data_IF_302824915065
#
_entry.id   IF_302824915065
#
_cell.length_a   1.000
_cell.length_b   1.000
_cell.length_c   1.000
_cell.angle_alpha   90.00
_cell.angle_beta   90.00
_cell.angle_gamma   90.00
#
_symmetry.space_group_name_H-M   'P 1'
#
loop_
_entity.id
_entity.type
_entity.pdbx_description
1 polymer ?
#
# COMPACT_ATOMS: atom_id res chain seq x y z
N UNK A 1 12.77 -10.06 -13.74
CA UNK A 1 12.67 -11.60 -12.04
C UNK A 1 11.60 -10.84 -11.64
N UNK A 2 10.49 -10.89 -12.34
CA UNK A 2 8.77 -10.59 -11.08
C UNK A 2 8.27 -11.42 -10.26
N UNK A 3 8.25 -13.03 -10.85
CA UNK A 3 8.19 -14.22 -9.92
C UNK A 3 8.46 -14.15 -8.91
N UNK A 4 9.99 -14.39 -8.73
CA UNK A 4 10.74 -14.86 -7.85
C UNK A 4 10.42 -13.68 -6.87
N UNK A 5 10.86 -12.24 -7.05
CA UNK A 5 10.64 -11.48 -6.33
C UNK A 5 9.44 -11.52 -5.76
N UNK A 6 8.27 -11.77 -6.31
CA UNK A 6 6.68 -11.46 -5.59
C UNK A 6 7.36 -13.03 -4.77
N UNK A 7 7.41 -13.70 -4.96
CA UNK A 7 7.73 -15.06 -4.07
C UNK A 7 8.10 -14.78 -2.93
N UNK A 8 9.07 -14.33 -2.73
CA UNK A 8 9.73 -13.78 -1.42
C UNK A 8 9.21 -13.28 -1.20
N UNK A 9 8.85 -11.50 -1.25
CA UNK A 9 7.78 -10.94 -0.95
C UNK A 9 6.76 -10.94 -0.65
N UNK A 10 5.65 -12.34 -1.19
CA UNK A 10 4.48 -12.33 0.06
C UNK A 10 4.75 -13.06 1.29
N UNK A 11 5.82 -14.08 1.24
CA UNK A 11 6.45 -14.51 2.27
C UNK A 11 6.81 -13.92 3.45
N UNK A 12 8.01 -12.96 2.78
CA UNK A 12 8.43 -11.61 3.87
C UNK A 12 7.92 -10.76 4.39
N UNK A 13 6.71 -10.34 3.53
CA UNK A 13 6.10 -9.16 4.23
C UNK A 13 4.69 -8.68 3.28
N UNK A 14 4.78 -8.93 2.51
CA UNK A 14 3.28 -9.13 1.17
C UNK A 14 2.62 -9.47 1.31
N UNK A 15 2.12 -10.60 2.27
CA UNK A 15 0.97 -10.81 2.96
C UNK A 15 0.52 -10.02 4.04
N UNK A 16 1.26 -9.88 4.77
CA UNK A 16 0.68 -8.71 5.86
C UNK A 16 0.22 -7.68 5.18
N UNK A 17 1.09 -7.23 4.56
CA UNK A 17 0.66 -5.70 3.47
C UNK A 17 -0.52 -5.87 2.82
N UNK A 18 -0.61 -7.32 2.30
CA UNK A 18 -1.91 -7.06 1.74
C UNK A 18 -2.76 -7.10 2.63
N UNK A 19 -2.88 -8.23 3.37
CA UNK A 19 -4.28 -8.33 4.88
C UNK A 19 -4.60 -7.21 4.72
N UNK A 20 -3.45 -6.43 5.27
CA UNK A 20 -3.94 -4.87 5.91
C UNK A 20 -4.59 -4.04 4.73
N UNK A 21 -4.41 -3.78 3.54
CA UNK A 21 -4.83 -3.08 2.99
C UNK A 21 -6.41 -3.64 2.71
N UNK A 22 -6.49 -5.17 2.50
CA UNK A 22 -7.61 -5.78 2.55
C UNK A 22 -8.50 -5.58 4.16
N UNK A 23 -7.81 -5.83 5.09
CA UNK A 23 -8.86 -4.87 5.97
C UNK A 23 -9.41 -4.03 6.51
N UNK A 24 -8.15 -2.69 5.65
CA UNK A 24 -8.81 -1.24 6.00
C UNK A 24 -9.68 -1.37 4.69
N UNK A 25 -9.89 -1.63 3.58
CA UNK A 25 -10.64 -2.06 2.60
C UNK A 25 -12.56 -2.35 3.24
N UNK A 26 -12.45 -3.65 4.12
CA UNK A 26 -13.49 -3.81 4.71
C UNK A 26 -13.95 -2.92 5.95
N UNK A 27 -12.92 -2.39 6.43
CA UNK A 27 -13.50 -1.34 7.43
C UNK A 27 -14.06 -0.28 6.64
N UNK A 28 -13.64 0.63 5.68
CA UNK A 28 -14.28 1.67 5.23
C UNK A 28 -15.81 1.11 4.28
N UNK A 29 -15.91 0.12 3.68
CA UNK A 29 -16.97 -0.41 3.19
C UNK A 29 -18.14 -0.79 4.50
N UNK A 30 -17.83 -0.51 5.67
CA UNK A 30 -18.51 -0.93 6.77
C UNK A 30 -19.71 0.05 6.79
N UNK A 31 -19.16 1.67 5.92
CA UNK A 31 -20.27 2.96 6.01
C UNK A 31 -20.65 3.07 4.27
N UNK A 32 -21.68 3.29 4.11
CA UNK A 32 -22.12 3.53 2.76
C UNK A 32 -21.36 4.55 1.97
N UNK A 33 -21.06 6.05 2.66
CA UNK A 33 -19.85 7.00 1.91
C UNK A 33 -18.55 6.35 1.55
N UNK A 34 -18.10 5.29 2.70
CA UNK A 34 -17.06 4.22 2.70
C UNK A 34 -16.66 3.25 1.81
N UNK A 35 -17.24 2.50 0.97
CA UNK A 35 -17.50 1.84 -0.11
C UNK A 35 -16.74 2.11 -0.86
N UNK A 36 -16.54 3.16 -1.94
CA UNK A 36 -16.08 3.99 -3.19
C UNK A 36 -14.27 3.67 -2.32
N UNK A 37 -13.73 4.21 -1.22
CA UNK A 37 -12.95 4.18 -0.42
C UNK A 37 -12.44 2.75 -0.05
N UNK A 38 -13.02 1.69 0.40
CA UNK A 38 -12.62 0.60 0.45
C UNK A 38 -12.51 -0.47 -0.89
N UNK A 39 -13.32 0.04 -1.90
CA UNK A 39 -12.73 -0.31 -3.42
C UNK A 39 -11.53 -0.26 -4.35
N UNK A 40 -10.98 1.02 -3.66
CA UNK A 40 -10.17 1.15 -4.01
C UNK A 40 -8.47 0.43 -3.19
N UNK A 41 -9.04 0.72 -2.03
CA UNK A 41 -7.57 -0.23 -1.14
C UNK A 41 -8.11 -1.52 -1.31
N UNK A 42 -8.99 -2.40 -1.91
CA UNK A 42 -8.69 -3.73 -2.71
C UNK A 42 -8.09 -3.42 -4.15
N UNK A 43 -7.94 -2.50 -4.71
CA UNK A 43 -6.75 -2.75 -5.70
C UNK A 43 -5.61 -2.80 -5.46
N UNK A 44 -5.25 -1.97 -3.83
CA UNK A 44 -3.95 -1.53 -3.86
C UNK A 44 -3.94 -2.58 -2.81
N UNK A 45 -4.64 -3.52 -2.46
CA UNK A 45 -4.22 -4.84 -1.81
C UNK A 45 -3.29 -5.92 -2.70
N UNK A 46 -3.68 -5.89 -4.04
CA UNK A 46 -3.49 -6.80 -5.02
C UNK A 46 -2.31 -6.13 -5.63
N UNK A 47 -1.74 -4.57 -5.27
CA UNK A 47 -0.31 -4.74 -5.36
C UNK A 47 0.51 -5.07 -4.42
N UNK A 48 0.19 -4.81 -3.01
CA UNK A 48 0.53 -5.01 -1.73
C UNK A 48 1.11 -6.15 -1.70
N UNK A 49 0.37 -7.31 -2.33
CA UNK A 49 0.46 -8.65 -2.18
C UNK A 49 1.72 -9.49 -3.86
N UNK A 50 1.86 -8.26 -4.52
CA UNK A 50 2.72 -8.42 -5.85
C UNK A 50 2.95 -7.31 -6.38
N UNK A 51 4.04 -6.68 -5.55
CA UNK A 51 4.63 -5.12 -6.09
C UNK A 51 5.24 -5.23 -6.79
N UNK A 52 6.29 -6.46 -7.22
CA UNK A 52 7.04 -6.37 -8.44
C UNK A 52 6.33 -6.59 -9.77
N UNK A 53 7.56 -5.84 -10.50
CA UNK A 53 7.25 -5.02 -11.96
C UNK A 53 5.79 -4.83 -12.18
N UNK A 54 5.38 -3.85 -11.03
CA UNK A 54 4.00 -2.77 -11.46
C UNK A 54 4.97 -1.50 -10.73
N UNK A 55 4.11 -0.36 -11.82
CA UNK A 55 4.20 1.03 -11.25
C UNK A 55 3.18 1.41 -10.62
N UNK A 56 3.97 2.97 -9.33
CA UNK A 56 2.59 3.31 -9.09
C UNK A 56 2.84 4.85 -9.68
N UNK A 57 1.61 5.49 -10.67
CA UNK A 57 1.89 6.81 -11.31
C UNK A 57 0.81 7.33 -10.54
N UNK A 58 1.22 8.52 -9.81
CA UNK A 58 0.56 9.63 -8.90
C UNK A 58 -0.34 10.53 -9.75
N UNK A 59 -1.75 10.50 -10.22
CA UNK A 59 -2.15 11.28 -10.95
C UNK A 59 -3.46 12.43 -9.60
N UNK A 60 -3.65 13.27 -10.10
CA UNK A 60 -4.39 14.21 -9.18
C UNK A 60 -5.60 14.63 -9.65
N UNK A 61 -6.80 15.46 -8.67
CA UNK A 61 -7.67 16.02 -8.64
C UNK A 61 -8.04 16.63 -7.63
N UNK A 62 -8.89 17.65 -7.65
CA UNK A 62 -9.42 18.51 -5.96
C UNK A 62 -9.86 17.36 -5.29
N UNK A 63 -10.94 16.52 -5.69
CA UNK A 63 -11.33 15.44 -5.30
C UNK A 63 -10.98 14.68 -4.76
N UNK A 64 -9.61 14.29 -5.15
CA UNK A 64 -8.53 13.30 -4.52
C UNK A 64 -8.09 13.31 -3.43
N UNK A 65 -7.19 15.08 -3.36
CA UNK A 65 -7.01 15.49 -2.33
C UNK A 65 -7.81 15.39 -0.82
N UNK A 66 -8.98 15.85 -1.05
CA UNK A 66 -9.50 15.79 0.03
C UNK A 66 -9.62 14.76 0.51
N UNK A 67 -10.46 13.20 -0.31
CA UNK A 67 -10.11 11.98 0.36
C UNK A 67 -8.78 11.35 0.89
N UNK A 68 -7.64 12.28 0.42
CA UNK A 68 -6.70 11.91 0.88
C UNK A 68 -5.99 12.25 2.08
N UNK A 69 -6.78 13.69 2.48
CA UNK A 69 -6.62 14.45 4.13
C UNK A 69 -7.47 13.47 4.92
N UNK A 70 -8.68 12.87 4.46
CA UNK A 70 -9.59 12.06 5.49
C UNK A 70 -8.55 11.01 5.42
N UNK A 71 -8.08 9.90 4.81
CA UNK A 71 -7.83 8.88 4.62
C UNK A 71 -6.60 8.65 5.68
N UNK A 72 -5.79 9.73 5.44
CA UNK A 72 -4.69 9.90 6.16
C UNK A 72 -4.82 10.16 7.43
N UNK A 73 -6.03 10.70 8.01
CA UNK A 73 -6.52 10.92 9.27
C UNK A 73 -7.10 10.09 10.43
N UNK A 74 -7.46 8.66 9.30
CA UNK A 74 -8.10 7.73 9.81
C UNK A 74 -7.19 6.50 9.12
N UNK A 75 -6.62 6.43 8.60
CA UNK A 75 -6.14 4.39 8.15
C UNK A 75 -5.09 5.08 7.38
N UNK A 76 -4.17 6.19 6.78
CA UNK A 76 -3.11 6.24 5.90
C UNK A 76 -1.80 6.53 7.13
N UNK A 77 -2.15 6.97 8.00
CA UNK A 77 -0.61 7.03 8.91
C UNK A 77 -0.27 5.63 9.35
N UNK A 78 -1.03 5.10 10.09
CA UNK A 78 -0.62 3.68 10.78
C UNK A 78 -0.57 2.39 9.63
N UNK A 79 -1.28 2.89 8.33
CA UNK A 79 -0.49 1.77 7.13
C UNK A 79 0.87 1.94 6.74
N UNK A 80 1.11 3.70 6.31
CA UNK A 80 2.39 4.44 6.12
C UNK A 80 3.60 3.81 7.24
N UNK A 81 3.21 4.10 8.54
CA UNK A 81 4.22 3.84 9.64
C UNK A 81 4.48 2.40 9.87
N UNK A 82 3.58 1.84 9.42
CA UNK A 82 3.87 0.16 9.10
C UNK A 82 4.70 -0.38 8.33
N UNK A 83 4.69 0.05 7.04
CA UNK A 83 5.49 0.44 5.94
C UNK A 83 6.66 0.37 5.95
N UNK A 84 6.79 2.01 6.46
CA UNK A 84 8.07 2.53 6.53
C UNK A 84 8.81 1.53 8.15
N UNK A 85 8.44 0.92 8.90
CA UNK A 85 9.11 0.00 10.17
C UNK A 85 9.86 -0.70 9.88
N UNK A 86 8.60 -1.78 8.94
CA UNK A 86 8.86 -2.77 8.41
C UNK A 86 9.82 -2.77 7.39
N UNK A 87 10.30 -1.60 6.04
CA UNK A 87 11.32 -1.27 5.28
C UNK A 87 12.40 -1.12 6.16
N UNK A 88 12.81 -0.03 7.18
CA UNK A 88 13.73 0.35 7.67
C UNK A 88 14.56 -1.37 8.07
N UNK A 89 13.62 -2.03 9.22
CA UNK A 89 13.83 -3.20 9.38
C UNK A 89 14.71 -4.24 8.29
N UNK A 90 14.01 -4.52 7.04
CA UNK A 90 14.35 -4.62 5.75
C UNK A 90 15.61 -4.66 5.60
N UNK A 91 16.34 -3.33 5.82
CA UNK A 91 17.32 -2.04 5.25
C UNK A 91 18.44 -2.57 6.08
N UNK A 92 18.65 -2.57 7.27
CA UNK A 92 19.51 -3.84 8.04
C UNK A 92 20.17 -4.57 7.44
N UNK A 93 19.91 -5.49 6.32
CA UNK A 93 20.11 -6.26 5.83
C UNK A 93 20.90 -6.15 4.45
N UNK A 94 21.91 -6.15 4.14
CA UNK A 94 22.10 -6.11 2.27
C UNK A 94 21.26 -6.48 1.22
N UNK A 95 21.29 -7.93 2.13
CA UNK A 95 19.76 -8.79 1.32
C UNK A 95 18.74 -8.59 1.33
N UNK A 96 18.29 -7.47 2.10
CA UNK A 96 16.80 -7.08 2.40
C UNK A 96 16.48 -5.85 1.93
N UNK A 97 17.60 -4.67 1.55
CA UNK A 97 17.73 -4.09 1.20
C UNK A 97 16.38 -3.43 -0.29
N UNK A 98 16.34 -4.96 -0.79
CA UNK A 98 15.16 -4.71 -2.49
C UNK A 98 13.99 -4.90 -1.90
N UNK A 99 14.04 -5.53 -0.56
CA UNK A 99 12.50 -5.58 -0.17
C UNK A 99 11.82 -4.72 0.57
N UNK A 100 12.95 -3.66 1.64
CA UNK A 100 12.32 -2.45 2.19
C UNK A 100 12.36 -1.44 1.40
N UNK A 101 12.52 -1.16 0.02
CA UNK A 101 12.77 -0.70 -1.07
C UNK A 101 11.35 -0.37 -1.51
N UNK A 102 10.83 -2.07 -1.77
CA UNK A 102 9.24 -1.96 -1.88
C UNK A 102 8.27 -1.71 -1.02
N UNK A 103 8.91 -2.15 0.74
CA UNK A 103 8.16 -1.16 1.65
C UNK A 103 8.08 0.65 1.56
N UNK A 104 8.87 0.77 1.44
CA UNK A 104 8.75 2.07 1.22
C UNK A 104 8.07 2.95 0.16
N UNK A 105 8.14 1.75 -1.11
CA UNK A 105 6.88 2.56 -2.16
C UNK A 105 5.35 2.36 -1.65
N UNK A 106 5.63 1.08 -1.08
CA UNK A 106 4.04 1.21 -0.23
C UNK A 106 3.65 1.73 0.59
N UNK A 107 4.66 2.53 1.54
CA UNK A 107 4.22 3.76 2.76
C UNK A 107 3.79 4.45 1.54
N UNK A 108 4.46 5.11 0.41
CA UNK A 108 4.43 6.10 -0.07
C UNK A 108 2.97 6.48 -0.74
N UNK A 109 2.63 4.58 -1.32
CA UNK A 109 1.31 5.15 -1.63
C UNK A 109 -0.02 4.97 -0.60
N UNK A 110 0.41 4.64 0.65
CA UNK A 110 -0.62 4.53 2.02
C UNK A 110 -0.62 5.97 2.17
N UNK A 111 0.31 6.79 2.00
CA UNK A 111 0.26 8.58 2.24
C UNK A 111 -1.11 9.02 1.45
N UNK A 112 -0.76 9.08 -0.04
CA UNK A 112 -1.69 9.17 -0.66
C UNK A 112 -2.15 8.31 -1.88
N UNK A 113 -2.95 7.48 -2.00
CA UNK A 113 -3.34 6.38 -2.62
C UNK A 113 -4.32 6.93 -3.49
N UNK A 114 -5.37 8.27 -3.26
CA UNK A 114 -6.14 8.62 -4.35
C UNK A 114 -5.62 9.37 -5.06
N UNK A 115 -6.55 8.77 -6.24
CA UNK A 115 -5.55 9.34 -7.79
C UNK A 115 -4.08 8.32 -8.61
N UNK A 116 -3.96 8.24 -6.86
CA UNK A 116 -2.83 6.89 -7.90
C UNK A 116 -3.54 6.08 -8.77
N UNK A 117 -2.86 5.55 -9.60
CA UNK A 117 -2.62 4.59 -10.77
C UNK A 117 -1.85 3.47 -10.76
N UNK A 118 -2.23 2.14 -10.61
CA UNK A 118 -1.21 1.28 -11.20
C UNK A 118 -0.44 0.31 -12.35
N UNK A 119 0.59 0.73 -13.01
CA UNK A 119 0.59 0.53 -14.19
C UNK A 119 1.85 -0.87 -14.21
#
# INVERSE_FOLDING_TARGET
>A
MKTIGNILWFLFGGLIGGLSWVLAGCLWCITIVGIPVGLQCFKFASLAFFPFGKEVVYGGGGFSLLVNILWLLLSGMEMALGYVILGCLWCVTIVGVPVGLQCFKMARLALMPFGASVV
#
